data_IF_673230763465
#
_entry.id   IF_673230763465
#
_cell.length_a   1.000
_cell.length_b   1.000
_cell.length_c   1.000
_cell.angle_alpha   90.00
_cell.angle_beta   90.00
_cell.angle_gamma   90.00
#
_symmetry.space_group_name_H-M   'P 1'
#
loop_
_entity.id
_entity.type
_entity.pdbx_description
1 polymer ?
#
# COMPACT_ATOMS: atom_id res chain seq x y z
N UNK A 1 -11.47 15.69 -16.39
CA UNK A 1 -10.51 15.38 -15.61
C UNK A 1 -10.42 13.87 -14.51
N UNK A 2 -10.14 12.83 -15.13
CA UNK A 2 -10.23 11.56 -14.37
C UNK A 2 -9.68 11.64 -12.70
N UNK A 3 -10.35 10.94 -11.94
CA UNK A 3 -10.01 11.33 -10.67
C UNK A 3 -9.42 9.98 -9.77
N UNK A 4 -8.26 10.34 -9.34
CA UNK A 4 -7.24 9.28 -8.71
C UNK A 4 -6.80 9.24 -7.07
N UNK A 5 -7.42 8.49 -6.53
CA UNK A 5 -7.42 8.32 -4.74
C UNK A 5 -6.19 7.60 -4.52
N UNK A 6 -4.64 8.21 -4.36
CA UNK A 6 -3.40 7.71 -4.06
C UNK A 6 -3.23 7.37 -2.74
N UNK A 7 -3.05 5.80 -2.36
CA UNK A 7 -2.65 5.54 -0.61
C UNK A 7 -1.14 6.22 -0.16
N UNK A 8 -1.56 7.15 0.12
CA UNK A 8 -0.27 8.17 0.75
C UNK A 8 0.06 6.91 2.09
N UNK A 9 1.25 6.38 2.38
CA UNK A 9 1.79 5.80 3.30
C UNK A 9 2.52 6.28 4.32
N UNK A 10 3.35 7.57 4.14
CA UNK A 10 3.82 7.93 4.74
C UNK A 10 5.47 7.84 4.12
N UNK A 11 5.19 6.48 3.18
CA UNK A 11 6.70 6.76 2.49
C UNK A 11 7.30 6.65 1.48
N UNK A 12 8.60 6.81 0.85
CA UNK A 12 8.90 7.74 -0.14
C UNK A 12 8.43 7.42 -1.46
N UNK A 13 7.62 6.02 -1.92
CA UNK A 13 7.25 5.18 -2.90
C UNK A 13 5.90 6.03 -3.14
N UNK A 14 5.39 6.08 -2.25
CA UNK A 14 3.88 6.78 -2.06
C UNK A 14 3.56 8.32 -2.62
N UNK A 15 4.61 9.09 -1.89
CA UNK A 15 5.06 10.07 -2.23
C UNK A 15 5.28 10.57 -3.88
N UNK A 16 6.11 9.77 -4.18
CA UNK A 16 6.38 10.08 -5.83
C UNK A 16 5.31 9.62 -6.99
N UNK A 17 4.82 8.65 -6.01
CA UNK A 17 3.27 7.85 -6.80
C UNK A 17 2.21 9.26 -6.80
N UNK A 18 2.02 9.58 -6.09
CA UNK A 18 0.82 10.98 -6.02
C UNK A 18 1.80 12.37 -6.92
N UNK A 19 2.90 12.08 -6.44
CA UNK A 19 3.77 13.25 -7.34
C UNK A 19 3.40 12.91 -9.14
N UNK A 20 3.56 11.98 -9.42
CA UNK A 20 3.76 11.51 -10.93
C UNK A 20 2.31 11.31 -11.17
N UNK A 21 1.20 11.14 -10.10
CA UNK A 21 -0.24 10.87 -10.81
C UNK A 21 -0.85 12.24 -11.12
N UNK A 22 0.10 13.13 -10.02
CA UNK A 22 -0.55 14.98 -10.55
C UNK A 22 0.14 15.48 -11.59
N UNK A 23 1.89 14.73 -12.02
CA UNK A 23 2.46 15.24 -13.12
C UNK A 23 1.19 14.82 -14.33
N UNK A 24 0.47 13.92 -14.27
CA UNK A 24 -0.07 13.11 -15.64
C UNK A 24 -1.54 13.68 -16.02
N UNK A 25 -1.93 14.39 -14.88
CA UNK A 25 -2.74 15.67 -15.24
C UNK A 25 -4.29 14.94 -14.35
N UNK A 26 -4.17 14.14 -13.33
CA UNK A 26 -5.21 13.46 -12.84
C UNK A 26 -5.66 14.60 -11.59
N UNK A 27 -7.05 14.52 -11.02
CA UNK A 27 -7.77 15.27 -10.03
C UNK A 27 -6.67 14.14 -8.99
N UNK A 28 -5.65 14.37 -8.38
CA UNK A 28 -5.05 13.32 -7.10
C UNK A 28 -5.69 13.87 -5.43
N UNK A 29 -6.16 12.66 -5.20
CA UNK A 29 -6.40 13.01 -3.82
C UNK A 29 -5.40 12.04 -2.62
N UNK A 30 -5.17 12.24 -2.22
CA UNK A 30 -3.98 11.57 -0.86
C UNK A 30 -4.94 10.82 0.42
N UNK A 31 -5.13 9.72 0.25
CA UNK A 31 -5.75 9.09 1.33
C UNK A 31 -4.70 7.94 2.31
N UNK A 32 -4.55 7.99 3.61
CA UNK A 32 -3.96 7.42 4.48
C UNK A 32 -4.78 5.89 4.91
N UNK A 33 -4.25 5.18 5.10
CA UNK A 33 -5.25 4.05 5.56
C UNK A 33 -4.24 4.10 7.29
N UNK A 34 -5.08 3.82 8.04
CA UNK A 34 -4.45 3.39 9.68
C UNK A 34 -5.49 1.89 9.51
N UNK A 35 -4.26 1.14 9.61
CA UNK A 35 -4.97 -0.49 9.45
C UNK A 35 -4.38 -1.37 10.97
N UNK A 36 -3.81 -0.45 11.85
CA UNK A 36 -3.74 -1.14 12.75
C UNK A 36 -3.14 -0.13 13.66
N UNK A 37 -3.98 0.10 15.28
CA UNK A 37 -3.32 0.57 16.40
C UNK A 37 -3.35 -0.11 17.71
N UNK A 38 -2.81 -1.69 17.91
CA UNK A 38 -3.12 -2.06 18.80
C UNK A 38 -1.97 -2.03 19.25
N UNK A 39 -1.41 -1.14 20.52
CA UNK A 39 -0.40 -0.38 21.92
C UNK A 39 -0.17 -1.67 22.61
N UNK A 40 -0.50 -2.41 23.06
CA UNK A 40 -0.03 -3.69 23.39
C UNK A 40 0.99 -4.12 23.16
N UNK A 41 1.15 -4.37 21.85
CA UNK A 41 2.74 -5.25 21.05
C UNK A 41 3.57 -4.21 20.66
N UNK A 42 3.81 -3.19 20.42
CA UNK A 42 4.70 -2.37 19.93
C UNK A 42 5.62 -2.21 20.50
N UNK A 43 7.56 -2.29 19.91
CA UNK A 43 8.53 -2.34 21.21
C UNK A 43 8.72 -0.83 21.77
N UNK A 44 7.74 -0.03 21.06
CA UNK A 44 8.11 1.20 21.16
C UNK A 44 6.49 1.43 21.89
N UNK A 45 6.00 2.62 23.08
CA UNK A 45 5.45 3.31 23.08
C UNK A 45 4.90 4.38 22.45
N UNK A 46 5.39 4.46 21.28
CA UNK A 46 5.35 5.54 20.08
C UNK A 46 4.19 4.70 19.01
N UNK A 47 3.01 5.25 18.65
CA UNK A 47 2.25 4.97 17.53
C UNK A 47 2.74 5.24 16.39
N UNK A 48 3.38 4.46 15.90
CA UNK A 48 4.14 4.43 14.17
C UNK A 48 3.49 4.86 13.30
N UNK A 49 1.58 4.82 13.10
CA UNK A 49 1.42 4.97 12.51
C UNK A 49 0.77 6.67 12.41
N UNK A 50 1.16 7.67 13.37
CA UNK A 50 0.84 9.19 13.39
C UNK A 50 2.19 9.54 12.68
N UNK A 51 3.38 8.99 13.19
CA UNK A 51 4.51 9.60 11.99
C UNK A 51 4.16 9.75 10.87
N UNK A 52 3.67 8.59 10.74
CA UNK A 52 4.08 7.84 8.67
C UNK A 52 2.59 9.18 8.59
N UNK A 53 1.42 9.32 9.10
CA UNK A 53 -0.01 9.61 8.78
C UNK A 53 0.76 11.36 8.64
N UNK A 54 1.24 11.80 9.51
CA UNK A 54 2.38 13.21 9.61
C UNK A 54 2.79 13.46 8.49
N UNK A 55 4.31 12.83 7.92
CA UNK A 55 4.91 12.69 6.53
C UNK A 55 3.70 12.32 5.48
N UNK A 56 3.06 11.66 5.51
CA UNK A 56 1.61 11.72 4.25
C UNK A 56 1.03 13.21 4.23
N UNK A 57 0.76 13.63 5.37
CA UNK A 57 -0.05 15.18 5.36
C UNK A 57 0.82 16.01 4.30
N UNK A 58 2.09 16.03 5.27
CA UNK A 58 2.70 16.94 4.77
C UNK A 58 3.35 16.90 3.21
N UNK A 59 3.70 15.68 2.54
CA UNK A 59 3.74 15.31 1.27
C UNK A 59 2.21 15.75 0.40
N UNK A 60 1.22 15.17 1.17
CA UNK A 60 0.01 16.22 0.61
C UNK A 60 0.08 17.35 0.46
N UNK A 61 0.17 18.38 1.31
CA UNK A 61 0.20 19.90 1.43
C UNK A 61 1.42 20.44 0.94
N UNK A 62 2.55 19.24 0.11
CA UNK A 62 4.31 20.42 -0.54
C UNK A 62 2.92 20.24 -2.10
N UNK A 63 2.81 18.58 -2.15
CA UNK A 63 1.89 18.60 -3.17
C UNK A 63 1.03 19.00 -3.87
N UNK A 64 0.16 20.13 -2.67
CA UNK A 64 -1.44 21.07 -3.09
C UNK A 64 -2.62 19.68 -3.34
N UNK A 65 -2.34 18.97 -2.69
CA UNK A 65 -3.43 17.97 -2.94
C UNK A 65 -4.21 17.44 -1.95
N UNK A 66 -5.82 17.78 -2.04
CA UNK A 66 -6.63 17.58 -0.81
C UNK A 66 -6.25 15.96 0.03
N UNK A 67 -6.03 15.85 1.32
CA UNK A 67 -5.24 14.29 2.28
C UNK A 67 -6.87 14.49 2.75
N UNK A 68 -6.77 12.92 3.32
CA UNK A 68 -8.03 12.11 4.30
C UNK A 68 -7.08 11.11 4.66
N UNK A 69 -7.78 10.52 6.37
CA UNK A 69 -7.16 9.29 7.30
C UNK A 69 -8.27 8.44 6.93
N UNK A 70 -8.26 7.82 6.74
CA UNK A 70 -8.89 6.37 7.17
C UNK A 70 -9.36 5.75 7.78
N UNK A 71 -9.80 4.87 8.82
CA UNK A 71 -9.56 3.65 9.83
C UNK A 71 -10.05 2.17 9.26
N UNK A 72 -9.22 1.48 8.51
CA UNK A 72 -9.39 0.48 8.58
C UNK A 72 -9.21 -1.03 9.23
N UNK A 73 -9.20 -0.54 10.69
CA UNK A 73 -8.10 -1.51 11.67
C UNK A 73 -9.34 -2.76 12.01
N UNK A 74 -10.44 -2.62 11.72
CA UNK A 74 -11.13 -3.67 12.00
C UNK A 74 -11.41 -4.46 10.67
N UNK A 75 -11.34 -4.06 9.90
CA UNK A 75 -11.14 -5.22 8.28
C UNK A 75 -10.01 -5.60 8.09
N UNK A 76 -8.83 -5.03 8.77
CA UNK A 76 -7.88 -5.30 8.93
C UNK A 76 -7.27 -6.42 9.94
N UNK A 77 -8.06 -6.37 10.78
CA UNK A 77 -7.79 -7.33 11.81
C UNK A 77 -8.42 -8.52 11.65
N UNK A 78 -9.72 -8.33 10.87
CA UNK A 78 -10.75 -10.03 10.36
C UNK A 78 -9.90 -10.45 9.50
N UNK A 79 -9.96 -9.83 8.30
CA UNK A 79 -9.30 -10.46 6.78
C UNK A 79 -7.73 -10.39 7.37
N UNK A 80 -6.91 -9.81 7.80
CA UNK A 80 -5.80 -10.17 8.22
C UNK A 80 -4.99 -11.16 9.12
N UNK A 81 -5.54 -10.75 10.39
CA UNK A 81 -4.42 -10.84 11.56
C UNK A 81 -5.33 -11.58 12.38
N UNK A 82 -6.22 -12.32 11.97
CA UNK A 82 -6.86 -13.24 12.35
C UNK A 82 -7.20 -14.57 11.20
N UNK A 83 -6.79 -14.37 10.32
CA UNK A 83 -6.60 -15.15 9.44
C UNK A 83 -4.79 -15.96 9.40
N UNK A 84 -3.94 -14.77 9.78
CA UNK A 84 -2.49 -15.17 9.81
C UNK A 84 -2.45 -15.85 11.13
N UNK A 85 -3.25 -15.91 11.86
CA UNK A 85 -3.63 -16.54 13.30
C UNK A 85 -3.93 -17.64 13.56
N UNK A 86 -5.21 -17.84 12.33
CA UNK A 86 -5.48 -19.37 11.87
C UNK A 86 -4.36 -20.40 11.04
N UNK A 87 -3.96 -19.56 10.59
CA UNK A 87 -3.01 -20.36 9.74
C UNK A 87 -1.70 -20.74 10.14
N UNK A 88 -1.38 -19.94 11.24
CA UNK A 88 0.24 -20.42 12.24
C UNK A 88 -0.57 -21.58 12.89
N UNK A 89 -2.07 -21.29 13.33
CA UNK A 89 -2.41 -22.51 14.58
C UNK A 89 -2.34 -24.02 13.37
N UNK A 90 -2.61 -24.18 12.47
CA UNK A 90 -2.70 -25.33 11.74
C UNK A 90 -1.02 -25.82 11.11
N UNK A 91 -0.24 -24.61 11.59
CA UNK A 91 1.47 -25.36 11.15
C UNK A 91 1.58 -24.77 9.69
N UNK A 92 0.82 -23.76 9.11
CA UNK A 92 0.90 -23.21 7.53
C UNK A 92 2.13 -22.00 8.06
N UNK A 93 2.76 -21.23 7.14
CA UNK A 93 3.49 -20.19 7.21
C UNK A 93 2.69 -19.40 5.88
N UNK A 94 1.57 -18.44 6.67
CA UNK A 94 0.74 -17.36 5.88
C UNK A 94 1.64 -16.40 5.02
N UNK A 95 1.24 -15.73 4.05
CA UNK A 95 1.43 -14.43 3.39
C UNK A 95 0.77 -13.53 3.95
N UNK A 96 0.37 -12.47 4.40
CA UNK A 96 -0.53 -11.59 4.84
C UNK A 96 -0.32 -10.10 3.70
N UNK A 97 1.00 -9.91 3.58
CA UNK A 97 1.07 -9.18 2.47
C UNK A 97 0.59 -9.30 1.17
N UNK A 98 0.34 -10.44 0.57
CA UNK A 98 -0.38 -10.55 -0.16
C UNK A 98 -1.83 -10.90 -0.26
N UNK A 99 -2.27 -11.38 1.24
CA UNK A 99 -3.78 -11.07 0.99
C UNK A 99 -4.23 -9.40 1.42
N UNK A 100 -3.27 -8.65 2.49
CA UNK A 100 -3.53 -7.39 2.66
C UNK A 100 -3.76 -6.31 1.21
N UNK A 101 -3.56 -6.61 0.03
CA UNK A 101 -3.21 -6.07 -0.94
C UNK A 101 -4.62 -6.52 -1.50
N UNK A 102 -5.41 -7.82 -1.99
CA UNK A 102 -6.06 -8.59 -2.26
C UNK A 102 -7.63 -7.75 -1.99
N UNK A 103 -7.21 -7.86 -0.38
CA UNK A 103 -8.40 -7.61 0.65
C UNK A 103 -8.78 -6.15 1.01
N UNK A 104 -7.62 -5.88 1.34
CA UNK A 104 -7.29 -4.34 2.20
C UNK A 104 -7.59 -3.45 0.80
N UNK A 105 -5.79 -3.23 0.42
CA UNK A 105 -5.78 -2.07 -0.89
C UNK A 105 -6.19 -2.09 -1.95
N UNK A 106 -6.84 -3.19 -2.39
CA UNK A 106 -7.56 -3.70 -3.81
C UNK A 106 -9.15 -4.36 -3.34
N UNK A 107 -9.46 -3.85 -2.35
CA UNK A 107 -11.01 -4.31 -2.15
C UNK A 107 -11.78 -3.40 -1.01
N UNK A 108 -11.45 -3.19 0.61
CA UNK A 108 -11.88 -2.05 0.85
C UNK A 108 -11.50 -0.81 0.74
N UNK A 109 -10.38 -0.59 0.11
CA UNK A 109 -9.34 0.67 -0.02
C UNK A 109 -10.03 1.04 -1.45
N UNK A 110 -10.33 0.41 -2.11
CA UNK A 110 -10.92 0.82 -3.87
C UNK A 110 -12.01 1.18 -3.56
N UNK A 111 -13.01 0.28 -2.50
CA UNK A 111 -14.20 0.63 -2.65
C UNK A 111 -14.37 1.97 -1.46
N UNK A 112 -14.34 2.46 -1.16
CA UNK A 112 -13.77 3.98 -0.63
C UNK A 112 -13.52 5.08 -1.40
N UNK A 113 -12.25 4.78 -2.33
CA UNK A 113 -12.13 5.31 -3.16
C UNK A 113 -12.78 5.38 -4.15
N UNK A 114 -13.96 4.48 -4.93
CA UNK A 114 -14.75 4.12 -5.76
C UNK A 114 -16.15 5.97 -5.30
N UNK A 115 -16.35 4.92 -3.72
CA UNK A 115 -17.08 6.18 -3.04
C UNK A 115 -17.24 7.46 -2.57
N UNK A 116 -15.45 7.86 -3.10
CA UNK A 116 -14.90 9.32 -3.02
C UNK A 116 -15.47 10.00 -4.60
N UNK A 117 -16.05 9.01 -5.64
CA UNK A 117 -15.76 9.81 -7.02
C UNK A 117 -14.71 9.62 -8.03
N UNK A 118 -13.86 8.68 -7.34
CA UNK A 118 -12.46 8.13 -7.95
C UNK A 118 -12.88 7.17 -9.25
N UNK A 119 -12.01 7.76 -10.42
CA UNK A 119 -11.60 6.64 -11.46
C UNK A 119 -10.83 5.38 -11.06
N UNK A 120 -9.61 5.90 -10.32
CA UNK A 120 -8.79 5.01 -9.87
C UNK A 120 -8.18 4.89 -8.73
N UNK A 121 -7.82 3.94 -8.00
CA UNK A 121 -6.59 3.62 -7.16
C UNK A 121 -5.44 3.84 -7.62
N UNK A 122 -3.98 4.86 -6.96
CA UNK A 122 -2.49 4.62 -7.39
C UNK A 122 -2.17 4.47 -6.01
N UNK A 123 -1.19 3.57 -6.11
CA UNK A 123 -0.15 2.58 -5.09
C UNK A 123 1.37 2.77 -5.36
N UNK A 124 2.00 3.31 -4.56
CA UNK A 124 3.43 2.58 -4.49
C UNK A 124 4.10 1.60 -5.20
N UNK A 125 3.85 0.39 -5.43
CA UNK A 125 3.88 -0.44 -5.81
C UNK A 125 5.21 -0.86 -7.55
N UNK A 126 5.69 -1.53 -6.62
CA UNK A 126 6.98 -1.53 -7.99
C UNK A 126 6.07 -2.70 -9.18
N UNK A 127 5.20 -2.55 -9.75
CA UNK A 127 4.48 -3.68 -10.82
C UNK A 127 4.43 -2.54 -12.22
N UNK A 128 3.76 -3.48 -13.02
CA UNK A 128 3.29 -3.04 -14.07
C UNK A 128 1.96 -3.50 -14.77
N UNK A 129 1.40 -2.54 -15.19
CA UNK A 129 0.02 -2.99 -15.77
C UNK A 129 0.35 -3.22 -17.82
N UNK A 130 -0.34 -3.79 -17.95
CA UNK A 130 -0.08 -3.52 -19.56
C UNK A 130 -2.08 -4.11 -19.73
N UNK A 131 -2.99 -3.56 -20.63
CA UNK A 131 -3.71 -4.44 -21.32
C UNK A 131 -3.93 -4.82 -23.03
N UNK A 132 -4.52 -5.70 -23.13
CA UNK A 132 -4.71 -6.35 -24.44
C UNK A 132 -6.25 -6.52 -24.81
N UNK A 133 -6.78 -6.41 -25.98
CA UNK A 133 -7.53 -6.84 -26.53
C UNK A 133 -8.22 -8.04 -26.93
N UNK A 134 -9.13 -8.62 -26.35
CA UNK A 134 -9.66 -9.88 -26.43
C UNK A 134 -10.65 -10.50 -26.67
N UNK A 135 -11.66 -10.09 -27.84
CA UNK A 135 -12.60 -10.90 -28.26
C UNK A 135 -13.81 -9.44 -27.98
N UNK A 136 -13.28 -8.49 -28.10
CA UNK A 136 -13.84 -6.68 -27.96
C UNK A 136 -13.61 -6.87 -26.78
N UNK A 137 -13.11 -7.45 -25.55
CA UNK A 137 -12.69 -7.02 -24.28
C UNK A 137 -11.41 -6.68 -23.61
N UNK A 138 -11.29 -5.78 -23.06
CA UNK A 138 -10.07 -5.67 -22.69
C UNK A 138 -9.33 -6.23 -21.42
N UNK A 139 -8.37 -6.97 -21.02
CA UNK A 139 -8.07 -7.83 -20.36
C UNK A 139 -6.46 -7.36 -19.83
N UNK A 140 -6.41 -7.15 -18.52
CA UNK A 140 -5.63 -6.45 -17.83
C UNK A 140 -4.76 -7.50 -17.25
N UNK A 141 -3.38 -7.50 -18.24
CA UNK A 141 -1.99 -8.06 -17.17
C UNK A 141 -1.50 -7.34 -16.26
N UNK A 142 -0.96 -7.87 -15.24
CA UNK A 142 0.20 -7.74 -14.14
C UNK A 142 1.20 -8.22 -14.69
N UNK A 143 2.23 -7.45 -14.76
CA UNK A 143 3.32 -7.72 -15.34
C UNK A 143 4.39 -6.55 -14.09
N UNK A 144 5.96 -7.40 -14.11
CA UNK A 144 6.86 -7.11 -12.93
C UNK A 144 7.21 -6.21 -13.23
N UNK A 145 7.35 -5.43 -12.16
CA UNK A 145 8.60 -4.14 -11.97
C UNK A 145 9.54 -3.75 -13.20
N UNK A 146 10.40 -3.08 -13.60
CA UNK A 146 11.21 -2.87 -14.55
C UNK A 146 12.55 -2.74 -13.53
N UNK A 147 12.33 -2.59 -12.31
CA UNK A 147 13.59 -2.67 -11.19
C UNK A 147 12.91 -4.38 -10.28
N UNK A 148 13.74 -5.21 -11.43
CA UNK A 148 13.87 -6.33 -10.61
C UNK A 148 14.51 -6.64 -9.54
N UNK A 149 14.86 -5.68 -8.24
CA UNK A 149 15.52 -6.04 -7.31
C UNK A 149 13.89 -5.44 -5.82
N UNK A 150 13.79 -4.62 -6.76
CA UNK A 150 11.98 -3.99 -5.98
C UNK A 150 11.09 -4.39 -6.44
N UNK A 151 10.80 -5.56 -7.92
CA UNK A 151 9.52 -5.93 -8.08
C UNK A 151 8.41 -6.49 -7.28
N UNK A 152 7.38 -5.59 -7.09
CA UNK A 152 6.16 -6.33 -6.07
C UNK A 152 5.38 -7.27 -6.32
N UNK A 153 5.07 -7.50 -8.15
CA UNK A 153 4.12 -8.13 -8.69
C UNK A 153 3.75 -9.35 -8.46
N UNK A 154 4.65 -10.08 -7.45
CA UNK A 154 4.44 -11.36 -6.28
C UNK A 154 3.17 -11.38 -5.45
N UNK A 155 3.59 -9.75 -5.03
CA UNK A 155 2.18 -9.57 -4.03
C UNK A 155 1.08 -9.12 -4.58
N UNK A 156 0.79 -8.91 -5.82
CA UNK A 156 -0.66 -8.30 -6.37
C UNK A 156 -0.52 -9.52 -6.94
N UNK A 157 -0.23 -10.68 -7.02
CA UNK A 157 -0.69 -12.25 -8.01
C UNK A 157 -2.35 -12.35 -8.10
N UNK A 158 -2.62 -11.91 -6.30
CA UNK A 158 -4.40 -12.54 -6.52
C UNK A 158 -5.18 -11.37 -6.52
N UNK A 159 -4.68 -10.71 -7.68
CA UNK A 159 -5.79 -9.23 -8.04
C UNK A 159 -6.58 -9.57 -8.97
N UNK A 160 -8.18 -9.24 -8.91
CA UNK A 160 -9.04 -9.68 -9.73
C UNK A 160 -8.64 -8.94 -11.06
N UNK A 161 -9.14 -9.19 -12.43
CA UNK A 161 -9.53 -7.98 -13.55
C UNK A 161 -9.94 -7.13 -13.34
N UNK A 162 -11.10 -7.25 -12.44
CA UNK A 162 -11.96 -5.49 -11.59
C UNK A 162 -11.25 -4.87 -11.15
N UNK A 163 -10.40 -5.52 -10.12
CA UNK A 163 -9.53 -4.25 -9.48
C UNK A 163 -8.15 -3.95 -10.51
N UNK A 164 -7.89 -4.90 -10.85
CA UNK A 164 -6.46 -4.17 -12.05
C UNK A 164 -6.76 -3.56 -12.64
N UNK A 165 -8.42 -3.41 -13.12
CA UNK A 165 -8.92 -2.57 -14.28
C UNK A 165 -8.52 -0.89 -14.01
N UNK A 166 -8.91 -1.01 -12.67
CA UNK A 166 -9.00 0.18 -11.25
C UNK A 166 -7.56 0.53 -10.79
N UNK A 167 -6.85 -0.29 -10.98
CA UNK A 167 -5.39 0.28 -10.31
C UNK A 167 -4.35 0.89 -11.62
N UNK A 168 -3.41 1.95 -10.63
CA UNK A 168 -2.64 2.51 -11.28
C UNK A 168 -1.00 2.75 -10.34
N UNK A 169 -0.21 1.95 -10.76
CA UNK A 169 1.06 2.06 -10.94
C UNK A 169 2.48 2.98 -11.24
N UNK A 170 2.24 3.92 -10.81
CA UNK A 170 3.48 5.01 -11.90
C UNK A 170 4.72 4.44 -11.20
N UNK A 171 4.86 3.41 -10.59
CA UNK A 171 6.72 3.57 -9.91
C UNK A 171 7.53 2.16 -11.13
N UNK A 172 6.43 1.18 -11.79
CA UNK A 172 6.33 0.51 -12.04
C UNK A 172 7.52 0.55 -13.34
N UNK A 173 7.92 1.64 -14.29
CA UNK A 173 8.78 1.70 -15.09
C UNK A 173 9.95 2.56 -14.46
N UNK A 174 10.15 2.84 -13.39
CA UNK A 174 11.04 3.47 -12.40
C UNK A 174 11.91 2.73 -11.75
N UNK A 175 13.25 2.86 -11.30
CA UNK A 175 13.97 2.03 -10.51
C UNK A 175 13.90 2.61 -9.18
N UNK A 176 14.36 2.09 -8.24
CA UNK A 176 14.74 3.06 -6.88
C UNK A 176 15.19 3.51 -6.60
N UNK A 177 16.32 4.23 -6.98
CA UNK A 177 17.30 5.14 -7.31
C UNK A 177 16.39 6.12 -8.09
N UNK A 178 15.99 6.03 -9.01
CA UNK A 178 15.32 6.82 -9.82
C UNK A 178 13.95 7.69 -8.82
N UNK A 179 13.35 6.57 -8.16
CA UNK A 179 12.30 7.10 -6.86
C UNK A 179 12.92 8.11 -6.06
N UNK A 180 13.73 7.87 -5.41
CA UNK A 180 14.99 8.55 -4.45
C UNK A 180 14.77 9.99 -4.80
N UNK A 181 15.79 9.92 -6.38
CA UNK A 181 15.82 10.75 -7.31
C UNK A 181 14.83 12.11 -7.00
N UNK A 182 13.94 11.75 -8.04
CA UNK A 182 12.61 12.42 -8.05
C UNK A 182 12.00 13.24 -6.73
N UNK A 183 12.05 12.19 -5.36
CA UNK A 183 11.48 13.07 -3.67
C UNK A 183 12.69 13.96 -3.62
N UNK A 184 13.68 13.62 -3.91
CA UNK A 184 14.90 14.61 -3.51
C UNK A 184 14.93 15.93 -4.50
N UNK A 185 14.71 15.92 -5.50
CA UNK A 185 14.27 16.42 -6.80
C UNK A 185 12.84 17.80 -6.23
N UNK A 186 12.04 17.41 -6.11
CA UNK A 186 10.72 17.70 -5.25
C UNK A 186 10.83 18.52 -4.01
N UNK A 187 11.92 17.89 -3.16
CA UNK A 187 12.17 18.29 -1.55
C UNK A 187 11.19 17.63 -0.79
N UNK A 188 10.60 16.58 -1.01
CA UNK A 188 9.57 15.84 -0.35
C UNK A 188 10.21 15.69 1.04
N UNK A 189 9.55 15.52 2.31
CA UNK A 189 10.08 15.01 3.33
C UNK A 189 10.58 13.77 3.39
N UNK A 190 9.89 12.67 2.57
CA UNK A 190 10.00 11.75 2.46
C UNK A 190 11.22 11.29 1.78
N UNK A 191 11.78 12.07 1.21
CA UNK A 191 13.26 11.63 0.07
C UNK A 191 14.20 10.42 0.96
N UNK A 192 14.88 10.74 2.18
CA UNK A 192 15.60 10.29 2.83
C UNK A 192 14.76 9.21 3.91
N UNK A 193 13.66 9.00 3.96
CA UNK A 193 12.98 7.83 4.79
C UNK A 193 13.47 6.53 4.41
N UNK A 194 13.94 5.72 5.55
CA UNK A 194 14.18 4.60 5.48
C UNK A 194 12.85 3.51 4.52
N UNK A 195 13.23 2.52 3.97
CA UNK A 195 12.09 1.77 3.09
C UNK A 195 11.36 1.24 5.01
N UNK A 196 9.78 0.90 4.85
CA UNK A 196 9.24 0.24 6.24
C UNK A 196 10.00 -1.54 5.79
N UNK A 197 10.22 -1.76 6.53
CA UNK A 197 10.46 -2.95 6.79
C UNK A 197 8.99 -4.28 8.18
N UNK A 198 9.02 -5.40 7.72
CA UNK A 198 8.11 -5.82 8.81
C UNK A 198 6.66 -6.30 7.83
N UNK A 199 6.01 -6.48 8.86
CA UNK A 199 4.08 -7.12 8.20
C UNK A 199 3.75 -5.90 7.93
N UNK A 200 3.28 -5.40 6.85
CA UNK A 200 2.10 -4.50 6.38
C UNK A 200 1.22 -4.02 7.59
N UNK A 201 1.42 -2.87 7.93
CA UNK A 201 0.62 -2.30 8.99
C UNK A 201 0.80 -2.04 10.34
N UNK A 202 1.03 -3.75 10.78
CA UNK A 202 1.86 -4.19 12.05
C UNK A 202 3.30 -3.27 12.52
N UNK A 203 3.83 -2.95 11.79
CA UNK A 203 5.65 -2.30 12.07
C UNK A 203 6.40 -3.32 12.33
N UNK A 204 7.22 -3.03 13.15
CA UNK A 204 8.78 -3.37 13.15
C UNK A 204 8.22 -4.59 14.73
N UNK A 205 7.29 -5.15 14.69
CA UNK A 205 7.51 -6.29 15.87
C UNK A 205 7.92 -7.82 15.56
N UNK A 206 8.43 -8.13 16.30
CA UNK A 206 8.81 -9.47 16.30
C UNK A 206 7.58 -10.91 16.06
N UNK A 207 7.77 -10.75 14.84
CA UNK A 207 6.74 -12.30 14.52
C UNK A 207 6.04 -13.12 15.61
N UNK A 208 7.47 -14.03 16.50
CA UNK A 208 7.38 -15.19 17.37
C UNK A 208 6.55 -14.23 18.97
N UNK A 209 6.79 -12.56 19.32
CA UNK A 209 6.08 -12.16 20.04
C UNK A 209 4.69 -11.77 19.90
N UNK A 210 4.36 -11.39 18.53
CA UNK A 210 3.35 -10.74 17.56
C UNK A 210 2.26 -12.30 17.88
N UNK A 211 2.94 -13.44 17.50
CA UNK A 211 2.03 -14.64 17.79
C UNK A 211 1.60 -15.56 18.87
N UNK A 212 2.54 -15.03 19.77
CA UNK A 212 2.02 -15.70 20.87
C UNK A 212 0.80 -15.06 22.08
N UNK A 213 0.97 -13.77 21.51
CA UNK A 213 -0.42 -12.97 22.15
C UNK A 213 -1.85 -14.03 22.09
N UNK A 214 -1.82 -15.25 21.19
CA UNK A 214 -2.88 -15.83 20.96
C UNK A 214 -2.77 -17.19 20.85
N UNK A 215 -1.10 -17.71 20.29
CA UNK A 215 -0.76 -19.04 19.95
C UNK A 215 0.14 -19.51 21.04
N UNK A 216 -0.11 -20.71 22.31
CA UNK A 216 0.88 -21.23 22.82
C UNK A 216 2.31 -22.20 21.87
N UNK A 217 3.57 -21.79 22.08
CA UNK A 217 4.61 -22.43 21.16
C UNK A 217 4.38 -24.48 21.87
N UNK A 218 4.25 -25.59 20.96
CA UNK A 218 4.16 -26.29 20.74
C UNK A 218 5.35 -26.99 21.30
N UNK A 219 5.82 -27.34 22.30
CA UNK A 219 6.92 -28.63 22.45
C UNK A 219 7.04 -29.45 21.61
#
# INVERSE_FOLDING_TARGET
MKRVIVGLSGGVDSSVAAYLMKQQGYEVIGLFMKNWHDDSVTISDECPWLEDSNDAMIVADKLGIPFQTVDLSEAYKERIVDYMFSEYEKGRTPNPDVLCNREIKFDVFLKIALDLGADYVATGHYCRKASIEKNGESIFRLLAGKDSNKDQSYFLCQLSQNQLSKALFPLGDLTKPQVRQIASEQNLITAEKKDSQGLCFIGKVRLPDFLQQKLQPKE
#
